data_IF_853381349417
#
_entry.id   IF_853381349417
#
_cell.length_a   1.000
_cell.length_b   1.000
_cell.length_c   1.000
_cell.angle_alpha   90.00
_cell.angle_beta   90.00
_cell.angle_gamma   90.00
#
_symmetry.space_group_name_H-M   'P 1'
#
loop_
_entity.id
_entity.type
_entity.pdbx_description
1 polymer ?
#
# COMPACT_ATOMS: atom_id res chain seq x y z
N UNK A 1 12.78 -18.07 -34.50
CA UNK A 1 12.64 -18.34 -33.62
C UNK A 1 13.47 -19.59 -32.86
N UNK A 2 14.84 -19.80 -32.16
CA UNK A 2 15.46 -20.66 -31.62
C UNK A 2 14.51 -21.58 -30.76
N UNK A 3 14.59 -22.55 -31.03
CA UNK A 3 13.81 -23.86 -30.04
C UNK A 3 14.56 -23.74 -28.81
N UNK A 4 14.01 -24.07 -27.95
CA UNK A 4 14.68 -24.78 -26.85
C UNK A 4 15.22 -26.10 -27.25
N UNK A 5 16.25 -26.49 -26.17
CA UNK A 5 16.21 -28.04 -26.47
C UNK A 5 15.36 -29.06 -25.57
N UNK A 6 15.20 -29.85 -26.85
CA UNK A 6 14.45 -31.01 -26.89
C UNK A 6 14.51 -31.50 -25.21
N UNK A 7 13.82 -31.89 -24.19
CA UNK A 7 13.82 -32.82 -23.29
C UNK A 7 14.69 -31.49 -21.98
N UNK A 8 15.14 -31.03 -22.00
CA UNK A 8 15.54 -29.87 -20.78
C UNK A 8 14.72 -30.11 -19.70
N UNK A 9 15.23 -30.55 -18.60
CA UNK A 9 14.75 -30.86 -17.05
C UNK A 9 15.74 -29.59 -16.32
N UNK A 10 15.26 -29.77 -15.24
CA UNK A 10 15.70 -29.00 -13.95
C UNK A 10 15.78 -29.86 -13.15
N UNK A 11 17.01 -29.77 -12.18
CA UNK A 11 17.03 -30.17 -10.69
C UNK A 11 18.22 -29.39 -9.68
N UNK A 12 18.44 -29.95 -8.53
CA UNK A 12 19.63 -29.62 -7.71
C UNK A 12 20.81 -30.12 -8.34
N UNK A 13 21.98 -29.04 -8.20
CA UNK A 13 23.42 -29.56 -8.39
C UNK A 13 23.84 -30.09 -7.22
N UNK A 14 24.54 -31.30 -7.63
CA UNK A 14 24.72 -32.34 -6.54
C UNK A 14 26.45 -32.02 -6.13
N UNK A 15 26.87 -32.35 -4.74
CA UNK A 15 28.49 -31.88 -4.39
C UNK A 15 29.33 -32.39 -5.88
N UNK A 16 29.16 -33.41 -6.77
CA UNK A 16 29.47 -34.32 -6.85
C UNK A 16 30.01 -33.59 -8.50
N UNK A 17 28.80 -32.75 -8.91
CA UNK A 17 28.82 -31.91 -10.10
C UNK A 17 29.39 -30.46 -10.12
N UNK A 18 30.21 -30.63 -9.12
CA UNK A 18 30.62 -28.56 -8.70
C UNK A 18 31.58 -28.30 -9.67
N UNK A 19 32.74 -29.56 -9.98
CA UNK A 19 33.59 -29.46 -11.13
C UNK A 19 33.00 -29.05 -12.56
N UNK A 20 31.88 -29.78 -12.99
CA UNK A 20 31.06 -28.92 -14.21
C UNK A 20 30.56 -27.45 -14.08
N UNK A 21 30.20 -27.38 -13.03
CA UNK A 21 29.53 -26.09 -12.54
C UNK A 21 30.84 -24.75 -12.53
N UNK A 22 31.87 -25.05 -12.17
CA UNK A 22 33.25 -24.38 -11.84
C UNK A 22 33.64 -24.21 -13.96
N UNK A 23 33.53 -25.45 -14.62
CA UNK A 23 33.72 -25.53 -15.71
C UNK A 23 33.15 -24.26 -16.74
N UNK A 24 31.77 -24.44 -16.29
CA UNK A 24 30.88 -23.76 -16.83
C UNK A 24 31.23 -22.09 -16.60
N UNK A 25 31.21 -21.55 -15.48
CA UNK A 25 31.67 -20.31 -14.30
C UNK A 25 32.81 -19.60 -15.06
N UNK A 26 34.15 -20.53 -14.86
CA UNK A 26 35.00 -19.70 -15.99
C UNK A 26 34.64 -19.57 -17.24
N UNK A 27 34.06 -20.17 -17.93
CA UNK A 27 34.02 -20.17 -19.19
C UNK A 27 32.37 -18.91 -19.55
N UNK A 28 31.55 -18.44 -18.43
CA UNK A 28 30.92 -17.64 -18.30
C UNK A 28 31.26 -16.31 -17.99
N UNK A 29 32.10 -16.33 -16.93
CA UNK A 29 32.48 -14.52 -16.96
C UNK A 29 34.15 -14.59 -17.14
N UNK A 30 34.47 -13.17 -17.49
CA UNK A 30 36.00 -13.18 -16.91
C UNK A 30 36.97 -13.09 -16.14
N UNK A 31 38.21 -13.53 -15.73
CA UNK A 31 38.66 -14.21 -14.43
C UNK A 31 38.71 -13.60 -13.43
N UNK A 32 38.61 -12.31 -13.85
CA UNK A 32 38.21 -11.27 -12.04
C UNK A 32 36.82 -10.97 -11.62
N UNK A 33 35.96 -11.65 -12.48
CA UNK A 33 34.58 -11.68 -12.03
C UNK A 33 33.93 -13.08 -11.40
N UNK A 34 34.60 -14.07 -12.19
CA UNK A 34 34.67 -15.97 -11.78
C UNK A 34 34.29 -16.15 -10.37
N UNK A 35 33.25 -17.18 -10.43
CA UNK A 35 33.90 -17.82 -8.56
C UNK A 35 34.63 -18.57 -8.31
N UNK A 36 35.43 -18.72 -7.44
CA UNK A 36 36.38 -19.66 -7.40
C UNK A 36 35.79 -21.29 -7.09
N UNK A 37 36.70 -21.90 -6.97
CA UNK A 37 36.15 -23.14 -7.46
C UNK A 37 35.91 -23.98 -5.39
N UNK A 38 36.29 -23.39 -4.86
CA UNK A 38 36.30 -23.41 -3.33
C UNK A 38 35.00 -22.39 -3.23
N UNK A 39 34.77 -21.17 -3.38
CA UNK A 39 33.59 -20.96 -3.14
C UNK A 39 32.53 -21.22 -3.52
N UNK A 40 32.55 -22.22 -5.37
CA UNK A 40 31.31 -22.80 -5.51
C UNK A 40 30.99 -23.92 -4.93
N UNK A 41 32.08 -24.76 -4.17
CA UNK A 41 31.91 -25.73 -3.38
C UNK A 41 31.46 -25.57 -1.76
N UNK A 42 31.86 -24.34 -1.55
CA UNK A 42 31.29 -24.05 -0.34
C UNK A 42 29.85 -23.83 -0.25
N UNK A 43 29.58 -22.92 -1.09
CA UNK A 43 28.11 -22.27 -1.18
C UNK A 43 27.23 -23.49 -1.38
N UNK A 44 27.98 -24.29 -2.32
CA UNK A 44 26.91 -25.70 -2.27
C UNK A 44 26.94 -26.46 -1.32
N UNK A 45 27.76 -26.83 -0.12
CA UNK A 45 27.65 -27.22 1.28
C UNK A 45 27.02 -26.55 2.19
N UNK A 46 26.52 -25.20 2.07
CA UNK A 46 25.46 -24.86 3.31
C UNK A 46 24.61 -24.57 2.54
N UNK A 47 24.11 -24.37 0.98
CA UNK A 47 23.25 -23.56 0.64
C UNK A 47 22.63 -24.61 -0.74
N UNK A 48 22.42 -26.05 -0.21
CA UNK A 48 22.54 -27.18 -1.80
C UNK A 48 21.02 -26.92 -2.39
N UNK A 49 20.20 -26.49 -1.18
CA UNK A 49 18.33 -25.92 -1.69
C UNK A 49 18.22 -24.92 -2.87
N UNK A 50 19.50 -23.98 -2.98
CA UNK A 50 19.36 -22.85 -3.53
C UNK A 50 20.46 -23.02 -4.69
N UNK A 51 21.09 -24.28 -5.58
CA UNK A 51 21.77 -24.42 -6.53
C UNK A 51 21.04 -25.54 -6.92
N UNK A 52 20.30 -24.64 -8.54
CA UNK A 52 19.56 -25.51 -9.61
C UNK A 52 20.26 -25.17 -10.88
N UNK A 53 20.85 -26.38 -11.27
CA UNK A 53 21.48 -26.58 -12.58
C UNK A 53 20.15 -26.88 -13.67
N UNK A 54 20.00 -26.76 -14.87
CA UNK A 54 19.38 -27.01 -16.62
C UNK A 54 20.36 -27.96 -17.15
N UNK A 55 19.44 -29.35 -16.99
CA UNK A 55 20.09 -30.42 -17.66
C UNK A 55 19.25 -30.84 -18.98
N UNK A 56 20.53 -31.77 -19.75
CA UNK A 56 20.33 -32.70 -20.79
C UNK A 56 20.04 -34.04 -20.40
N UNK A 57 19.43 -34.65 -20.90
CA UNK A 57 19.48 -35.87 -21.06
C UNK A 57 20.71 -36.66 -21.80
N UNK A 58 22.09 -37.85 -21.25
CA UNK A 58 23.05 -38.14 -21.77
C UNK A 58 22.84 -39.64 -21.74
N UNK A 59 23.60 -40.28 -22.30
CA UNK A 59 24.10 -41.64 -22.35
C UNK A 59 23.96 -42.28 -20.94
N UNK A 60 23.85 -43.82 -20.84
CA UNK A 60 23.66 -44.62 -19.55
C UNK A 60 24.88 -44.36 -18.74
N UNK A 61 25.78 -43.98 -19.19
CA UNK A 61 27.32 -43.69 -18.31
C UNK A 61 27.37 -42.56 -17.60
N UNK A 62 26.81 -41.32 -18.03
CA UNK A 62 26.30 -39.96 -17.10
C UNK A 62 24.82 -39.68 -17.61
N UNK A 63 23.80 -39.99 -16.61
CA UNK A 63 22.70 -39.99 -17.21
C UNK A 63 21.93 -38.25 -17.06
N UNK A 64 22.92 -37.19 -16.76
CA UNK A 64 22.55 -36.23 -17.02
C UNK A 64 24.12 -34.82 -17.13
N UNK A 65 23.21 -34.04 -18.40
CA UNK A 65 24.96 -33.09 -18.59
C UNK A 65 24.40 -31.93 -18.00
N UNK A 66 25.06 -31.14 -17.37
CA UNK A 66 24.71 -29.59 -17.17
C UNK A 66 25.40 -28.77 -18.06
N UNK A 67 23.93 -27.93 -18.28
CA UNK A 67 24.39 -26.78 -19.70
C UNK A 67 23.96 -25.61 -19.30
N UNK A 68 23.90 -25.19 -18.02
CA UNK A 68 23.39 -24.31 -17.29
C UNK A 68 23.22 -24.27 -15.90
N UNK A 69 23.04 -23.35 -15.19
CA UNK A 69 22.83 -23.07 -13.88
C UNK A 69 22.68 -22.17 -12.89
N UNK A 70 22.09 -22.05 -11.80
CA UNK A 70 21.97 -20.72 -10.90
C UNK A 70 22.68 -21.00 -9.27
N UNK A 71 23.53 -20.23 -9.08
CA UNK A 71 23.91 -20.47 -7.94
C UNK A 71 23.43 -19.33 -6.53
N UNK A 72 23.08 -19.50 -5.22
CA UNK A 72 22.65 -18.42 -4.36
C UNK A 72 23.13 -18.77 -2.90
N UNK A 73 22.67 -17.92 -1.97
CA UNK A 73 22.70 -17.81 -0.82
C UNK A 73 22.16 -17.11 0.01
N UNK A 74 21.67 -17.38 1.26
CA UNK A 74 20.64 -16.75 1.82
C UNK A 74 21.39 -15.55 2.64
N UNK A 75 20.81 -14.34 3.09
CA UNK A 75 20.98 -13.00 3.78
C UNK A 75 19.66 -12.27 4.01
N UNK A 76 19.82 -12.05 5.45
CA UNK A 76 19.00 -11.13 5.64
C UNK A 76 18.64 -9.72 5.44
N UNK A 77 19.65 -9.19 4.75
CA UNK A 77 19.26 -8.41 4.29
C UNK A 77 19.12 -7.81 3.00
N UNK A 78 17.54 -6.61 2.91
CA UNK A 78 16.88 -6.29 1.43
C UNK A 78 17.71 -5.69 0.57
N UNK A 79 18.87 -5.58 0.30
CA UNK A 79 20.23 -4.99 -0.41
C UNK A 79 20.92 -6.00 -0.47
N UNK A 80 21.95 -6.16 -1.36
CA UNK A 80 23.01 -6.86 -2.09
C UNK A 80 23.92 -5.88 -1.15
N UNK A 81 25.46 -7.17 -0.45
CA UNK A 81 26.30 -6.25 0.24
C UNK A 81 27.24 -7.07 -0.60
N UNK A 82 28.46 -6.36 -0.21
CA UNK A 82 29.85 -7.09 -0.24
C UNK A 82 29.46 -8.59 0.75
N UNK A 83 29.24 -8.45 1.95
CA UNK A 83 28.94 -9.46 3.00
C UNK A 83 28.16 -10.66 2.13
N UNK A 84 26.78 -10.13 1.55
CA UNK A 84 25.50 -11.00 1.21
C UNK A 84 26.57 -11.91 0.16
N UNK A 85 27.16 -11.17 -0.63
CA UNK A 85 28.12 -12.40 -2.03
C UNK A 85 29.24 -12.97 -1.26
N UNK A 86 29.72 -13.37 0.25
CA UNK A 86 30.62 -14.16 0.58
C UNK A 86 29.69 -15.08 1.66
N UNK A 87 28.94 -14.42 2.30
CA UNK A 87 28.71 -15.22 3.47
C UNK A 87 27.45 -16.24 3.62
N UNK A 88 26.55 -16.68 3.90
CA UNK A 88 25.70 -18.30 3.62
C UNK A 88 25.02 -17.69 4.97
N UNK A 89 23.91 -16.58 5.42
CA UNK A 89 23.03 -16.43 6.83
C UNK A 89 21.94 -16.74 6.89
N UNK A 90 21.49 -18.21 7.56
CA UNK A 90 20.24 -18.40 7.52
C UNK A 90 19.31 -18.04 9.09
N UNK A 91 19.69 -17.44 9.29
CA UNK A 91 19.22 -16.63 10.68
C UNK A 91 19.38 -15.22 10.88
N UNK A 92 18.32 -14.41 11.83
CA UNK A 92 17.51 -15.03 12.53
C UNK A 92 16.43 -15.10 11.37
N UNK A 93 15.96 -14.57 10.62
CA UNK A 93 15.00 -14.97 9.45
C UNK A 93 15.49 -14.31 8.07
N UNK A 94 15.71 -15.12 7.20
CA UNK A 94 16.45 -14.75 5.71
C UNK A 94 15.59 -15.01 5.23
N UNK A 95 15.02 -13.36 4.40
CA UNK A 95 14.08 -12.74 4.03
C UNK A 95 14.69 -12.84 2.49
N UNK A 96 16.11 -12.95 2.23
CA UNK A 96 16.46 -12.49 0.66
C UNK A 96 17.57 -13.48 0.07
N UNK A 97 17.09 -14.13 -1.02
CA UNK A 97 18.17 -14.98 -1.73
C UNK A 97 18.95 -14.42 -2.68
N UNK A 98 20.34 -14.25 -2.20
CA UNK A 98 21.14 -13.59 -3.15
C UNK A 98 21.94 -14.16 -4.04
N UNK A 99 21.65 -14.33 -5.54
CA UNK A 99 22.22 -14.70 -6.52
C UNK A 99 23.37 -14.47 -6.86
N UNK A 100 24.31 -15.52 -7.20
CA UNK A 100 25.83 -15.24 -6.87
C UNK A 100 26.13 -15.22 -8.00
N UNK A 101 25.43 -16.42 -9.26
CA UNK A 101 26.12 -16.94 -10.65
C UNK A 101 24.55 -17.14 -11.33
N UNK A 102 24.70 -16.74 -12.46
CA UNK A 102 23.87 -17.47 -13.55
C UNK A 102 24.67 -17.55 -14.73
N UNK A 103 25.26 -18.74 -15.41
CA UNK A 103 25.48 -19.82 -16.45
C UNK A 103 25.07 -20.14 -17.54
N UNK A 104 25.24 -20.51 -18.18
CA UNK A 104 24.40 -21.02 -19.33
C UNK A 104 25.56 -21.38 -20.70
N UNK A 105 25.58 -22.59 -20.95
CA UNK A 105 26.91 -23.08 -21.70
C UNK A 105 26.47 -22.06 -23.02
N UNK A 106 27.99 -21.88 -23.97
CA UNK A 106 28.00 -21.17 -24.84
C UNK A 106 27.61 -21.37 -26.18
N UNK A 107 27.29 -23.30 -26.29
CA UNK A 107 26.46 -23.76 -27.56
C UNK A 107 25.01 -23.57 -27.04
N UNK A 108 24.34 -23.21 -26.25
CA UNK A 108 22.66 -23.27 -26.03
C UNK A 108 22.46 -21.89 -25.11
N UNK A 109 23.34 -20.90 -25.54
CA UNK A 109 22.84 -19.49 -25.57
C UNK A 109 22.38 -19.26 -26.66
N UNK A 110 21.38 -17.99 -26.15
CA UNK A 110 20.65 -17.52 -27.52
C UNK A 110 19.28 -18.46 -27.59
N UNK A 111 18.79 -19.12 -26.75
CA UNK A 111 18.17 -20.31 -27.35
C UNK A 111 16.61 -20.49 -26.26
N UNK A 112 16.64 -19.04 -25.16
CA UNK A 112 15.83 -19.10 -24.26
C UNK A 112 16.17 -20.15 -22.95
N UNK A 113 17.30 -20.50 -22.80
CA UNK A 113 17.77 -21.06 -21.65
C UNK A 113 17.84 -21.07 -19.94
N UNK A 114 18.70 -19.52 -20.43
CA UNK A 114 18.27 -19.10 -18.86
C UNK A 114 17.49 -18.30 -18.61
N UNK A 115 16.26 -17.96 -19.23
CA UNK A 115 14.94 -17.34 -19.00
C UNK A 115 14.05 -18.55 -18.54
N UNK A 116 14.03 -19.55 -19.10
CA UNK A 116 13.29 -20.74 -18.52
C UNK A 116 14.35 -21.18 -17.05
N UNK A 117 15.41 -21.31 -17.40
CA UNK A 117 16.19 -21.68 -15.41
C UNK A 117 15.35 -20.66 -14.41
N UNK A 118 15.97 -19.48 -14.85
CA UNK A 118 15.38 -18.03 -13.89
C UNK A 118 13.69 -18.38 -13.34
N UNK A 119 12.98 -18.92 -14.98
CA UNK A 119 11.35 -19.03 -13.94
C UNK A 119 11.23 -19.82 -13.37
N UNK A 120 11.79 -21.14 -13.48
CA UNK A 120 12.09 -22.32 -12.53
C UNK A 120 12.76 -22.28 -10.97
N UNK A 121 13.67 -21.29 -11.03
CA UNK A 121 14.17 -20.81 -10.05
C UNK A 121 13.21 -20.28 -9.10
N UNK A 122 12.51 -19.09 -9.56
CA UNK A 122 11.90 -17.97 -8.80
C UNK A 122 10.48 -18.96 -8.53
N UNK A 123 9.75 -20.02 -9.20
CA UNK A 123 8.77 -20.24 -8.99
C UNK A 123 9.25 -21.89 -8.18
N UNK A 124 10.07 -22.46 -7.70
CA UNK A 124 10.82 -23.29 -6.36
C UNK A 124 10.81 -22.36 -5.23
N UNK A 125 11.27 -21.44 -5.22
CA UNK A 125 11.75 -20.01 -4.32
C UNK A 125 10.27 -19.51 -3.86
N UNK A 126 9.23 -19.45 -4.67
CA UNK A 126 7.95 -18.30 -4.34
C UNK A 126 6.81 -19.65 -3.47
N UNK A 127 7.53 -20.80 -3.65
CA UNK A 127 6.71 -22.03 -2.74
C UNK A 127 7.22 -22.35 -1.41
N UNK A 128 8.95 -21.89 -1.23
CA UNK A 128 9.61 -21.80 -0.23
C UNK A 128 9.13 -20.53 1.07
N UNK A 129 8.26 -21.28 2.43
CA UNK A 129 7.58 -19.74 3.15
C UNK A 129 8.59 -18.92 4.12
N UNK A 130 10.17 -19.45 3.65
CA UNK A 130 11.20 -18.64 4.39
C UNK A 130 11.91 -17.46 3.56
N UNK A 131 11.45 -17.93 2.19
CA UNK A 131 11.87 -16.82 1.16
C UNK A 131 10.83 -15.24 0.91
N UNK A 132 11.08 -14.23 1.25
CA UNK A 132 10.42 -13.00 0.60
C UNK A 132 10.72 -12.23 -0.39
N UNK A 133 12.26 -12.28 -0.88
CA UNK A 133 12.35 -12.10 -1.92
C UNK A 133 13.86 -12.57 -2.88
N UNK A 134 14.16 -12.44 -3.77
CA UNK A 134 15.35 -12.62 -4.54
C UNK A 134 16.12 -11.35 -4.87
N UNK A 135 17.13 -11.24 -4.56
CA UNK A 135 17.90 -10.50 -5.29
C UNK A 135 19.12 -11.10 -6.26
N UNK A 136 19.81 -10.06 -6.98
CA UNK A 136 21.25 -10.75 -7.67
C UNK A 136 21.85 -9.26 -8.36
N UNK A 137 22.72 -8.93 -9.26
CA UNK A 137 23.63 -7.81 -9.88
C UNK A 137 23.60 -8.49 -11.21
N UNK A 138 23.28 -7.21 -11.90
CA UNK A 138 24.02 -7.53 -13.18
C UNK A 138 24.30 -6.30 -14.31
N UNK A 139 24.88 -6.69 -15.47
CA UNK A 139 25.38 -5.50 -16.32
C UNK A 139 24.70 -5.00 -17.16
N UNK A 140 24.06 -3.86 -17.87
CA UNK A 140 22.99 -2.86 -18.39
C UNK A 140 22.42 -3.87 -19.20
N UNK A 141 23.35 -4.43 -20.18
CA UNK A 141 22.79 -5.56 -21.48
C UNK A 141 21.94 -6.76 -21.03
N UNK A 142 21.90 -6.94 -19.76
CA UNK A 142 21.38 -8.12 -18.99
C UNK A 142 19.96 -7.55 -18.24
N UNK A 143 19.81 -6.13 -18.23
CA UNK A 143 18.65 -5.94 -17.81
C UNK A 143 17.27 -6.62 -18.24
N UNK A 144 17.15 -6.71 -19.70
CA UNK A 144 16.01 -7.10 -20.02
C UNK A 144 15.55 -8.86 -20.11
N UNK A 145 16.63 -9.51 -20.08
CA UNK A 145 16.53 -10.74 -19.57
C UNK A 145 15.76 -10.75 -17.96
N UNK A 146 16.94 -10.24 -17.37
CA UNK A 146 16.19 -10.45 -15.78
C UNK A 146 14.52 -9.92 -15.57
N UNK A 147 14.37 -8.84 -16.41
CA UNK A 147 12.87 -7.78 -16.16
C UNK A 147 12.11 -9.02 -16.92
N UNK A 148 12.16 -9.60 -18.06
CA UNK A 148 10.91 -10.83 -18.94
C UNK A 148 11.25 -12.05 -18.03
N UNK A 149 12.17 -12.37 -16.56
CA UNK A 149 12.08 -13.44 -15.82
C UNK A 149 11.11 -13.07 -14.64
N UNK A 150 10.88 -11.34 -14.45
CA UNK A 150 9.52 -10.83 -13.24
C UNK A 150 10.87 -9.99 -12.41
N UNK A 151 11.97 -9.57 -12.29
CA UNK A 151 12.67 -8.92 -12.27
C UNK A 151 12.43 -7.40 -11.88
N UNK A 152 12.76 -6.75 -11.08
CA UNK A 152 12.45 -5.32 -10.87
C UNK A 152 14.01 -4.78 -10.73
N UNK A 153 14.27 -3.45 -11.74
CA UNK A 153 15.35 -3.08 -11.51
C UNK A 153 14.98 -2.04 -10.15
N UNK A 154 16.36 -2.14 -9.22
CA UNK A 154 16.57 -0.89 -8.01
C UNK A 154 16.94 -0.24 -8.04
N UNK A 155 18.38 -0.27 -8.94
CA UNK A 155 19.33 1.11 -9.30
C UNK A 155 20.73 0.40 -9.48
N UNK A 156 21.81 1.10 -9.29
CA UNK A 156 23.30 1.02 -9.25
C UNK A 156 23.69 -0.17 -7.69
N UNK A 157 24.49 -1.02 -8.82
CA UNK A 157 24.76 -1.65 -6.95
C UNK A 157 25.99 -0.89 -6.22
N UNK A 158 25.62 -0.76 -4.72
CA UNK A 158 27.00 -1.03 -3.90
C UNK A 158 27.87 -1.80 -3.64
N UNK A 159 27.74 -3.17 -4.51
CA UNK A 159 28.83 -4.06 -4.56
C UNK A 159 29.52 -3.98 -6.23
N UNK A 160 30.96 -3.74 -6.01
CA UNK A 160 31.72 -3.81 -7.49
C UNK A 160 32.41 -4.89 -7.84
N UNK A 161 31.88 -5.36 -8.87
CA UNK A 161 32.92 -6.54 -8.99
C UNK A 161 33.76 -6.06 -10.55
N UNK A 162 35.11 -6.31 -10.79
CA UNK A 162 35.54 -5.79 -12.13
C UNK A 162 35.56 -4.27 -12.48
N UNK A 163 35.81 -3.64 -13.45
CA UNK A 163 35.71 -2.47 -14.37
C UNK A 163 34.34 -1.48 -14.18
N UNK A 164 33.16 -2.43 -14.67
CA UNK A 164 31.71 -1.86 -14.99
C UNK A 164 31.09 -1.67 -14.10
N UNK A 165 30.33 -0.75 -13.92
CA UNK A 165 28.68 -0.68 -13.18
C UNK A 165 28.01 -1.61 -13.19
N UNK A 166 27.46 -2.29 -12.09
CA UNK A 166 26.41 -3.61 -11.48
C UNK A 166 25.70 -2.51 -11.13
N UNK A 167 24.04 -2.65 -12.33
CA UNK A 167 22.85 -2.80 -11.54
C UNK A 167 22.00 -3.95 -10.62
N UNK A 168 21.56 -3.71 -9.29
CA UNK A 168 20.71 -4.17 -8.68
C UNK A 168 19.20 -4.78 -9.15
N UNK A 169 18.83 -6.06 -9.25
CA UNK A 169 17.96 -6.39 -9.51
C UNK A 169 17.03 -6.97 -9.10
N UNK A 170 15.80 -6.95 -8.07
CA UNK A 170 14.95 -7.55 -7.23
C UNK A 170 13.42 -8.43 -7.72
N UNK A 171 13.36 -9.08 -7.49
CA UNK A 171 12.06 -10.01 -6.95
C UNK A 171 11.11 -10.32 -5.87
N UNK A 172 10.06 -9.68 -5.53
CA UNK A 172 9.40 -9.89 -4.13
C UNK A 172 8.51 -11.00 -4.48
N UNK A 173 8.25 -12.02 -3.38
CA UNK A 173 6.97 -12.68 -3.22
C UNK A 173 6.16 -12.34 -2.63
N UNK A 174 5.08 -11.58 -3.21
CA UNK A 174 4.48 -11.27 -2.47
C UNK A 174 3.35 -11.68 -2.02
N UNK A 175 3.68 -11.66 -0.37
CA UNK A 175 3.30 -12.56 0.67
C UNK A 175 2.33 -11.50 2.35
N UNK A 176 2.69 -10.24 1.60
CA UNK A 176 2.28 -9.27 2.77
C UNK A 176 0.97 -8.21 1.97
N UNK A 177 0.42 -8.71 0.91
CA UNK A 177 -0.74 -8.28 0.79
C UNK A 177 -2.06 -8.92 1.26
N UNK A 178 -2.96 -8.10 1.68
CA UNK A 178 -3.78 -9.01 2.32
C UNK A 178 -4.75 -8.91 1.70
N UNK A 179 -5.47 -10.54 1.43
CA UNK A 179 -6.45 -11.39 0.18
C UNK A 179 -7.73 -10.39 -0.17
N UNK A 180 -8.36 -10.63 -1.21
CA UNK A 180 -9.39 -9.99 -1.55
C UNK A 180 -10.21 -9.59 -0.55
N UNK A 181 -10.42 -11.33 -0.17
CA UNK A 181 -11.33 -11.59 0.82
C UNK A 181 -10.83 -11.03 2.61
N UNK A 182 -9.63 -10.93 2.66
CA UNK A 182 -9.21 -10.24 3.93
C UNK A 182 -9.86 -8.54 4.20
N UNK A 183 -9.58 -8.41 2.90
CA UNK A 183 -9.84 -6.56 2.54
C UNK A 183 -11.53 -6.54 2.60
N UNK A 184 -12.35 -7.61 2.02
CA UNK A 184 -13.10 -7.22 2.17
C UNK A 184 -14.24 -7.43 3.63
N UNK A 185 -13.24 -8.52 4.21
CA UNK A 185 -14.11 -8.97 5.61
C UNK A 185 -13.67 -7.54 6.18
N UNK A 186 -12.35 -6.81 6.66
CA UNK A 186 -11.97 -5.49 6.96
C UNK A 186 -13.04 -4.47 6.34
N UNK A 187 -13.00 -4.37 5.43
CA UNK A 187 -14.49 -2.88 5.24
C UNK A 187 -15.87 -3.54 5.47
N UNK A 188 -16.12 -4.75 5.34
CA UNK A 188 -17.55 -5.01 6.50
C UNK A 188 -17.43 -5.11 7.60
N UNK A 189 -16.71 -5.40 8.38
CA UNK A 189 -16.50 -5.37 10.07
C UNK A 189 -16.31 -3.67 10.11
N UNK A 190 -15.69 -2.80 9.37
CA UNK A 190 -15.98 -1.25 9.56
C UNK A 190 -17.32 -0.60 9.54
N UNK A 191 -18.35 -1.33 8.30
CA UNK A 191 -19.49 -1.22 8.48
C UNK A 191 -20.72 -1.59 9.69
N UNK A 192 -20.24 -2.89 10.25
CA UNK A 192 -20.79 -3.25 10.90
C UNK A 192 -20.89 -2.61 12.23
N UNK A 193 -19.89 -2.12 12.24
CA UNK A 193 -19.81 -1.14 13.67
C UNK A 193 -20.76 -0.44 14.40
N UNK A 194 -21.46 -0.96 15.58
CA UNK A 194 -22.36 0.36 16.38
C UNK A 194 -22.38 1.58 16.24
N UNK A 195 -23.08 2.27 15.76
CA UNK A 195 -22.74 3.53 14.98
C UNK A 195 -22.59 4.19 17.39
N UNK A 196 -22.01 5.39 17.54
CA UNK A 196 -22.04 5.76 18.95
C UNK A 196 -22.90 6.55 18.84
N UNK A 197 -23.79 6.43 20.52
CA UNK A 197 -24.36 7.27 20.07
C UNK A 197 -24.94 8.72 20.40
N UNK A 198 -25.87 9.18 19.84
CA UNK A 198 -25.91 10.86 19.80
C UNK A 198 -26.75 11.02 20.39
N UNK A 199 -26.84 12.76 20.93
CA UNK A 199 -27.93 13.73 21.58
C UNK A 199 -28.61 14.36 20.96
N UNK A 200 -29.58 14.41 20.86
CA UNK A 200 -30.23 15.82 20.22
C UNK A 200 -30.44 17.11 20.66
N UNK A 201 -30.48 18.00 20.14
CA UNK A 201 -30.48 19.46 20.42
C UNK A 201 -31.06 19.88 21.90
N UNK A 202 -32.26 18.77 21.54
CA UNK A 202 -33.85 18.90 22.74
C UNK A 202 -33.24 18.35 24.23
N UNK A 203 -32.61 17.72 24.06
CA UNK A 203 -31.85 16.79 25.33
C UNK A 203 -31.01 17.63 26.57
N UNK A 204 -30.89 18.73 25.98
CA UNK A 204 -29.69 19.60 26.59
C UNK A 204 -30.52 20.67 27.44
N UNK A 205 -30.30 20.79 28.71
CA UNK A 205 -31.07 21.14 29.40
C UNK A 205 -30.89 22.98 29.12
N UNK A 206 -30.17 23.62 29.08
CA UNK A 206 -29.48 24.91 28.76
C UNK A 206 -28.16 24.47 27.62
N UNK A 207 -28.69 24.44 26.38
CA UNK A 207 -28.16 24.08 24.61
C UNK A 207 -26.89 25.44 24.84
N UNK A 208 -26.99 26.36 25.08
CA UNK A 208 -26.11 27.70 24.62
C UNK A 208 -24.91 27.67 25.46
N UNK A 209 -24.78 26.68 26.72
CA UNK A 209 -23.92 26.59 27.71
C UNK A 209 -23.38 25.10 27.83
N UNK A 210 -24.20 24.65 27.60
CA UNK A 210 -23.59 22.46 27.54
C UNK A 210 -23.45 22.46 26.40
N UNK A 211 -23.51 22.77 25.43
CA UNK A 211 -22.83 22.54 23.71
C UNK A 211 -21.06 23.28 23.54
N UNK A 212 -21.49 24.34 24.57
CA UNK A 212 -20.11 25.04 24.38
C UNK A 212 -18.92 25.06 25.23
N UNK A 213 -17.68 25.64 24.99
CA UNK A 213 -16.80 25.55 25.70
C UNK A 213 -16.06 26.96 25.39
N UNK A 214 -15.61 27.56 26.52
CA UNK A 214 -15.17 28.99 26.01
C UNK A 214 -13.47 29.02 26.13
N UNK A 215 -12.76 29.51 24.69
CA UNK A 215 -11.04 29.98 25.08
C UNK A 215 -11.29 30.98 24.53
N UNK A 216 -10.76 32.21 25.18
CA UNK A 216 -10.16 33.22 24.77
C UNK A 216 -11.38 34.03 24.24
N UNK A 217 -12.37 34.21 25.07
CA UNK A 217 -13.84 34.79 25.36
C UNK A 217 -14.57 34.37 23.95
N UNK A 218 -14.22 33.45 23.40
CA UNK A 218 -14.53 32.88 22.27
C UNK A 218 -15.61 31.30 22.46
N UNK A 219 -16.62 31.34 21.88
CA UNK A 219 -17.27 30.02 22.60
C UNK A 219 -17.19 28.51 21.08
N UNK A 220 -16.80 27.53 21.83
CA UNK A 220 -16.52 26.38 20.46
C UNK A 220 -17.71 25.14 21.15
N UNK A 221 -17.66 24.51 19.91
CA UNK A 221 -18.67 23.24 20.15
C UNK A 221 -17.93 22.39 21.17
N UNK A 222 -18.22 21.89 22.07
CA UNK A 222 -17.61 21.11 23.02
C UNK A 222 -17.86 19.17 22.61
N UNK A 223 -18.61 19.33 21.34
CA UNK A 223 -19.14 17.87 21.03
C UNK A 223 -19.18 17.94 19.37
N UNK A 224 -18.38 16.61 19.17
CA UNK A 224 -18.63 15.94 17.97
C UNK A 224 -19.95 16.68 17.19
N UNK A 225 -20.43 17.05 15.76
CA UNK A 225 -21.40 17.24 15.43
C UNK A 225 -21.82 16.24 14.44
N UNK A 226 -22.91 15.61 14.50
CA UNK A 226 -23.30 14.51 13.56
C UNK A 226 -24.53 14.31 12.47
N UNK A 227 -24.35 13.67 11.61
CA UNK A 227 -26.01 13.71 10.83
C UNK A 227 -27.44 13.37 12.19
N UNK A 228 -28.32 14.07 12.06
CA UNK A 228 -29.33 14.03 13.18
C UNK A 228 -30.34 12.89 12.71
N UNK A 229 -29.85 12.12 11.41
CA UNK A 229 -30.70 10.68 10.99
C UNK A 229 -30.02 9.93 11.96
N UNK A 230 -30.98 8.74 12.79
CA UNK A 230 -30.18 7.97 13.82
C UNK A 230 -29.51 7.11 13.25
N UNK A 231 -29.90 6.45 11.78
CA UNK A 231 -29.13 5.15 11.04
C UNK A 231 -27.99 5.57 10.44
N UNK A 232 -27.86 7.15 10.17
CA UNK A 232 -26.42 7.76 9.51
C UNK A 232 -25.55 8.09 10.37
N UNK A 233 -25.56 8.80 11.47
CA UNK A 233 -24.62 9.63 12.35
C UNK A 233 -23.60 10.06 11.76
N UNK A 234 -23.33 10.17 10.53
CA UNK A 234 -21.87 10.61 9.73
C UNK A 234 -21.10 11.66 10.31
N UNK A 235 -20.19 12.01 10.70
CA UNK A 235 -19.47 12.92 11.23
C UNK A 235 -19.59 14.16 10.56
N UNK A 236 -20.14 15.53 11.03
CA UNK A 236 -20.55 16.43 9.58
C UNK A 236 -18.49 17.48 10.40
N UNK A 237 -18.54 17.50 12.28
CA UNK A 237 -17.31 18.42 12.65
C UNK A 237 -16.78 17.74 13.94
N UNK A 238 -15.37 17.96 13.81
CA UNK A 238 -15.00 18.01 14.85
C UNK A 238 -15.52 18.68 16.28
N UNK A 239 -14.67 18.43 17.49
CA UNK A 239 -15.26 19.08 18.33
C UNK A 239 -13.66 20.69 18.49
N UNK A 240 -14.35 21.60 18.67
CA UNK A 240 -13.71 23.06 18.58
C UNK A 240 -13.22 23.55 17.20
N UNK A 241 -13.97 23.10 16.50
CA UNK A 241 -13.98 23.33 14.96
C UNK A 241 -15.12 24.38 14.73
N UNK A 242 -16.13 24.66 15.21
CA UNK A 242 -17.21 25.54 15.25
C UNK A 242 -17.23 26.76 16.24
N UNK A 243 -17.59 28.14 16.05
CA UNK A 243 -17.97 29.05 17.01
C UNK A 243 -19.03 29.20 17.00
N UNK A 244 -19.90 29.24 18.54
CA UNK A 244 -21.51 29.03 18.62
C UNK A 244 -21.86 30.95 18.66
N UNK A 245 -23.27 31.08 17.25
CA UNK A 245 -23.61 32.46 17.46
C UNK A 245 -25.05 32.18 17.85
N UNK A 246 -25.56 33.11 19.23
CA UNK A 246 -26.90 33.08 19.58
C UNK A 246 -27.99 33.49 18.52
N UNK A 247 -29.11 32.65 18.79
CA UNK A 247 -30.28 33.02 17.63
C UNK A 247 -31.04 34.41 17.86
N UNK A 248 -31.08 35.22 18.82
CA UNK A 248 -31.11 37.01 19.30
C UNK A 248 -29.88 37.26 18.72
N UNK A 249 -29.23 37.28 18.16
CA UNK A 249 -28.50 37.44 17.06
C UNK A 249 -29.03 38.15 15.72
N UNK A 250 -28.17 39.40 15.32
CA UNK A 250 -29.03 39.60 13.88
C UNK A 250 -28.22 39.15 12.58
N UNK A 251 -28.75 38.10 12.46
CA UNK A 251 -27.99 37.36 11.78
C UNK A 251 -29.29 36.71 10.69
N UNK A 252 -29.27 37.45 9.42
CA UNK A 252 -30.67 36.52 8.65
C UNK A 252 -30.01 35.48 7.66
N UNK A 253 -30.92 34.69 8.23
CA UNK A 253 -31.04 33.21 7.41
C UNK A 253 -32.04 33.04 6.49
N UNK A 254 -32.16 32.21 5.80
CA UNK A 254 -32.94 31.83 4.58
C UNK A 254 -34.09 30.83 5.21
N UNK A 255 -35.62 31.15 5.05
CA UNK A 255 -36.55 31.29 5.81
C UNK A 255 -36.65 29.22 5.87
N UNK A 256 -36.08 28.52 5.15
CA UNK A 256 -36.54 27.15 5.30
C UNK A 256 -36.14 26.65 6.71
N UNK A 257 -34.84 27.90 7.73
CA UNK A 257 -34.89 27.29 8.64
C UNK A 257 -35.76 27.60 9.85
N UNK A 258 -36.68 28.30 9.71
CA UNK A 258 -38.38 28.69 10.21
C UNK A 258 -39.10 27.34 10.37
N UNK A 259 -39.35 26.92 11.67
CA UNK A 259 -39.97 25.50 12.29
C UNK A 259 -41.17 25.29 11.29
N UNK A 260 -41.60 26.55 11.01
CA UNK A 260 -43.53 26.38 10.43
C UNK A 260 -43.30 26.01 8.87
N UNK A 261 -42.46 26.08 8.53
CA UNK A 261 -41.69 26.02 7.00
C UNK A 261 -40.96 25.01 6.34
N UNK A 262 -40.42 24.07 7.08
CA UNK A 262 -39.66 23.25 7.36
C UNK A 262 -39.73 22.07 7.26
N UNK A 263 -39.52 21.11 5.75
CA UNK A 263 -40.04 20.14 5.78
C UNK A 263 -38.26 19.13 5.70
N UNK A 264 -37.98 19.16 6.83
CA UNK A 264 -37.01 18.55 7.48
C UNK A 264 -37.21 17.03 8.65
N UNK A 265 -36.97 16.19 7.82
CA UNK A 265 -37.34 14.65 8.18
C UNK A 265 -37.37 14.14 9.97
N UNK A 266 -36.41 15.48 10.52
CA UNK A 266 -36.48 14.84 11.58
C UNK A 266 -37.03 15.98 12.62
N UNK A 267 -37.56 15.71 13.85
CA UNK A 267 -38.74 16.76 14.38
C UNK A 267 -37.37 17.49 15.08
N UNK A 268 -37.97 19.42 14.49
CA UNK A 268 -36.80 20.72 15.31
C UNK A 268 -37.27 20.68 16.57
N UNK A 269 -36.69 21.27 17.48
CA UNK A 269 -37.16 22.38 19.06
C UNK A 269 -38.18 23.39 18.51
N UNK A 270 -38.96 23.46 18.97
CA UNK A 270 -39.99 24.54 19.26
C UNK A 270 -39.62 26.02 19.56
N UNK A 271 -38.64 26.03 19.58
CA UNK A 271 -37.93 27.30 19.73
C UNK A 271 -36.37 28.14 18.94
N UNK A 272 -36.24 28.93 19.16
CA UNK A 272 -34.79 29.32 18.62
C UNK A 272 -33.81 28.48 18.98
N UNK A 273 -32.98 28.11 17.70
CA UNK A 273 -31.64 27.59 18.04
C UNK A 273 -30.77 28.66 17.39
N UNK A 274 -29.40 28.43 18.35
CA UNK A 274 -28.09 28.91 18.08
C UNK A 274 -27.53 28.30 16.80
N UNK A 275 -26.63 28.72 15.92
CA UNK A 275 -25.74 28.68 15.07
C UNK A 275 -24.62 28.52 15.41
N UNK A 276 -23.79 27.35 14.70
CA UNK A 276 -22.37 26.93 14.44
C UNK A 276 -21.96 27.72 13.32
N UNK A 277 -20.61 28.59 13.20
CA UNK A 277 -19.97 28.97 12.63
C UNK A 277 -18.79 28.38 12.26
N UNK A 278 -18.16 28.10 10.90
CA UNK A 278 -17.43 27.75 10.62
C UNK A 278 -16.61 28.13 9.59
N UNK A 279 -15.59 28.22 9.94
CA UNK A 279 -14.49 29.65 9.30
C UNK A 279 -12.63 28.91 8.96
N UNK A 280 -12.13 29.21 7.94
CA UNK A 280 -12.51 30.09 6.99
C UNK A 280 -12.50 29.69 5.68
N UNK A 281 -12.48 27.78 5.81
CA UNK A 281 -12.50 26.43 4.74
C UNK A 281 -14.02 25.67 4.80
N UNK A 282 -14.13 25.61 3.81
CA UNK A 282 -15.57 24.22 3.41
C UNK A 282 -14.40 22.85 4.08
N UNK A 283 -13.33 22.80 4.33
CA UNK A 283 -12.07 21.66 4.56
C UNK A 283 -12.37 21.79 5.84
N UNK A 284 -13.35 22.60 6.92
CA UNK A 284 -13.24 22.24 8.52
C UNK A 284 -14.47 21.03 8.35
N UNK A 285 -15.19 20.71 7.38
CA UNK A 285 -15.65 19.73 7.28
C UNK A 285 -15.57 18.10 7.51
N UNK A 286 -15.92 17.27 7.77
CA UNK A 286 -15.86 15.63 8.15
C UNK A 286 -16.99 15.07 6.01
N UNK A 287 -18.29 15.48 6.45
CA UNK A 287 -18.52 14.98 5.75
C UNK A 287 -19.88 15.35 5.20
N UNK A 288 -19.83 16.92 4.77
CA UNK A 288 -20.96 17.93 4.41
C UNK A 288 -20.83 17.87 2.70
N UNK A 289 -21.87 17.90 1.94
CA UNK A 289 -22.55 18.06 0.69
C UNK A 289 -23.15 19.42 0.61
N UNK A 290 -22.59 20.55 -0.56
CA UNK A 290 -23.30 21.68 -1.16
C UNK A 290 -23.97 21.82 -2.45
N UNK A 291 -25.54 22.26 -2.02
CA UNK A 291 -26.35 22.34 -2.67
C UNK A 291 -25.59 23.15 -4.33
N UNK A 292 -26.94 23.25 -5.59
CA UNK A 292 -26.14 23.83 -6.00
C UNK A 292 -27.22 25.17 -5.69
N UNK A 293 -26.70 26.69 -6.15
CA UNK A 293 -27.03 27.85 -5.41
C UNK A 293 -27.87 28.48 -6.32
N UNK A 294 -28.71 28.70 -5.59
CA UNK A 294 -30.36 28.65 -5.52
C UNK A 294 -30.26 30.72 -5.85
N UNK A 295 -30.54 31.31 -6.12
CA UNK A 295 -31.27 32.80 -6.17
C UNK A 295 -30.07 34.00 -7.48
N UNK A 296 -29.27 33.27 -7.99
CA UNK A 296 -28.09 34.13 -9.06
C UNK A 296 -27.18 34.35 -8.65
N UNK A 297 -26.04 35.49 -8.85
CA UNK A 297 -24.86 35.63 -8.96
C UNK A 297 -24.43 35.76 -7.31
N UNK A 298 -25.51 36.17 -6.39
CA UNK A 298 -25.52 36.43 -4.93
C UNK A 298 -26.11 35.15 -4.05
N UNK A 299 -26.20 33.49 -4.84
CA UNK A 299 -26.62 32.57 -4.47
C UNK A 299 -26.30 31.74 -2.93
N UNK A 300 -27.49 30.91 -2.35
CA UNK A 300 -27.61 30.84 -1.30
C UNK A 300 -27.18 29.32 -1.63
N UNK A 301 -26.10 28.33 -1.04
CA UNK A 301 -26.23 26.73 -0.89
C UNK A 301 -26.64 26.51 -0.30
N UNK A 302 -26.96 25.72 -0.15
CA UNK A 302 -28.03 24.79 1.27
C UNK A 302 -26.45 23.10 1.70
N UNK A 303 -26.63 23.63 2.72
CA UNK A 303 -25.65 22.07 3.20
C UNK A 303 -26.35 21.26 4.04
N UNK A 304 -25.78 19.62 2.83
CA UNK A 304 -25.84 18.25 3.55
C UNK A 304 -25.54 17.63 3.78
N UNK A 305 -26.17 16.35 4.55
CA UNK A 305 -25.12 15.43 4.97
C UNK A 305 -24.43 14.76 3.60
N UNK A 306 -23.24 14.67 3.53
CA UNK A 306 -22.68 14.03 2.54
C UNK A 306 -22.80 12.30 1.90
N UNK A 307 -23.13 11.65 3.53
CA UNK A 307 -23.24 10.23 3.05
C UNK A 307 -24.94 9.71 2.98
N UNK A 308 -26.15 10.42 3.83
CA UNK A 308 -27.38 10.25 3.25
C UNK A 308 -28.19 11.21 2.15
N UNK A 309 -27.72 12.59 2.38
CA UNK A 309 -27.94 13.67 1.57
C UNK A 309 -29.03 14.10 1.99
N UNK A 310 -29.79 14.13 3.71
CA UNK A 310 -29.83 15.17 4.43
C UNK A 310 -29.66 16.02 4.82
N UNK A 311 -30.52 16.81 4.51
CA UNK A 311 -30.63 18.45 4.39
C UNK A 311 -31.95 19.00 4.38
N UNK A 312 -31.75 20.56 4.57
CA UNK A 312 -30.69 21.58 4.99
C UNK A 312 -30.49 21.41 6.33
N UNK A 313 -29.13 21.31 6.76
CA UNK A 313 -28.63 21.34 7.47
C UNK A 313 -28.11 22.89 8.37
N UNK A 314 -27.40 23.46 6.84
CA UNK A 314 -26.93 24.82 6.99
C UNK A 314 -27.29 25.09 6.21
N UNK A 315 -26.40 26.53 5.11
CA UNK A 315 -26.21 27.45 4.38
C UNK A 315 -24.75 27.99 5.03
N UNK A 316 -24.30 28.70 3.30
CA UNK A 316 -23.74 29.49 2.74
C UNK A 316 -23.48 30.24 1.72
N UNK A 317 -23.03 31.41 1.36
CA UNK A 317 -22.93 32.27 0.19
C UNK A 317 -22.00 31.99 -0.76
N UNK A 318 -22.50 31.79 -2.24
CA UNK A 318 -21.76 31.54 -3.23
C UNK A 318 -20.33 32.20 -3.42
N UNK A 319 -20.63 33.49 -3.20
CA UNK A 319 -19.97 34.80 -3.40
C UNK A 319 -19.63 35.12 -2.38
N UNK A 320 -19.59 34.87 -1.16
CA UNK A 320 -19.60 35.73 0.52
C UNK A 320 -18.42 35.49 0.80
N UNK A 321 -18.40 35.74 1.97
CA UNK A 321 -16.88 35.51 3.05
C UNK A 321 -16.81 34.18 3.20
N UNK A 322 -16.19 33.48 3.59
CA UNK A 322 -15.78 32.15 4.14
C UNK A 322 -16.38 31.45 5.42
N UNK A 323 -17.22 32.03 5.28
CA UNK A 323 -18.71 31.36 6.07
C UNK A 323 -19.59 30.65 6.22
N UNK A 324 -19.69 29.32 6.92
CA UNK A 324 -20.85 28.50 6.50
C UNK A 324 -21.28 28.29 8.16
N UNK A 325 -22.85 27.83 7.87
CA UNK A 325 -24.18 28.61 8.99
C UNK A 325 -24.34 27.22 9.31
N UNK A 326 -24.04 26.47 10.46
CA UNK A 326 -24.95 25.42 10.33
C UNK A 326 -25.76 25.46 11.60
N UNK A 327 -27.02 24.78 11.34
CA UNK A 327 -28.12 25.16 12.82
C UNK A 327 -28.01 23.82 13.51
N UNK A 328 -27.89 25.03 14.84
CA UNK A 328 -27.62 23.63 16.03
C UNK A 328 -28.89 22.54 16.32
N UNK A 329 -30.17 22.82 16.34
CA UNK A 329 -31.05 21.96 15.85
C UNK A 329 -31.07 20.81 15.06
N UNK A 330 -30.66 20.67 13.70
CA UNK A 330 -30.27 20.26 12.72
C UNK A 330 -29.47 19.59 12.93
N UNK A 331 -28.47 19.24 14.32
CA UNK A 331 -27.32 18.16 13.88
C UNK A 331 -27.64 17.17 15.30
N UNK A 332 -26.89 16.44 15.38
CA UNK A 332 -26.74 15.44 16.56
C UNK A 332 -25.36 15.96 17.02
N UNK A 333 -25.26 15.56 18.19
CA UNK A 333 -24.29 16.11 19.65
C UNK A 333 -23.43 14.31 19.76
N UNK A 334 -22.35 14.29 19.79
CA UNK A 334 -21.71 12.99 20.22
C UNK A 334 -20.41 13.19 21.29
N UNK A 335 -20.85 12.57 22.43
CA UNK A 335 -20.11 12.79 23.69
C UNK A 335 -18.93 11.90 23.84
N UNK A 336 -19.03 10.91 22.77
CA UNK A 336 -17.26 10.10 22.67
C UNK A 336 -16.29 10.37 21.43
#
# INVERSE_FOLDING_TARGET
>A
MSRLPDELFFDLVRPEEIDEVYELEVAGYPADEAASRDALRYRQSVAPKYFLGAYLPTCVTTPRSLIGFIVATLSPSPTLTHHSMETHEPEPKPSSVCIHSVCVSSAYRGRGVALKLLQEYLERLEKMPDVSRVLLICKTHLKPLYARAGFTEVGPSAVVHGQDPWFEMRKDFNRDQPSQAAVLAALQAQSTRPKAAQQAYTSFENPSTDLTYEDQSVRYNTFKLTCPRPQCGSLILLRGVATWTPADHAMTHPEIFVPSQSEFPVSLPDGPTGWWLVKPSPMQFENIGFSRAVGGDDGIKYLSCAECNLGPLGWCVERGPTEFWVNAGRVGYRTT
#
